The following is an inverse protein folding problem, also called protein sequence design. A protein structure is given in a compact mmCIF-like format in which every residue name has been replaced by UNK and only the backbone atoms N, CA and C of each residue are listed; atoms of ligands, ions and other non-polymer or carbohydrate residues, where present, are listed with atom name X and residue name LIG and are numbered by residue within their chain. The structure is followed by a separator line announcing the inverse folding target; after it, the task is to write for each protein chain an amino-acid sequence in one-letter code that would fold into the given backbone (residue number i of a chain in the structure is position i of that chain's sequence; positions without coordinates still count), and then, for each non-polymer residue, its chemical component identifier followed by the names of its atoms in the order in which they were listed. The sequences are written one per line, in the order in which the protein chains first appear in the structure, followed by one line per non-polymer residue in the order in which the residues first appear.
data_IF_378752674649
#
_entry.id   IF_378752674649
#
_cell.length_a   1.000
_cell.length_b   1.000
_cell.length_c   1.000
_cell.angle_alpha   90.00
_cell.angle_beta   90.00
_cell.angle_gamma   90.00
#
_symmetry.space_group_name_H-M   'P 1'
#
loop_
_entity.id
_entity.type
_entity.pdbx_description
1 polymer ?
#
# COMPACT_ATOMS: atom_id res chain seq x y z
N UNK A 1 53.76 18.23 -54.15
CA UNK A 1 53.52 17.66 -53.11
C UNK A 1 52.51 17.94 -52.48
N UNK A 2 51.49 16.33 -52.13
CA UNK A 2 49.98 16.21 -52.22
C UNK A 2 49.75 16.26 -50.74
N UNK A 3 48.45 17.31 -50.16
CA UNK A 3 48.35 17.46 -49.05
C UNK A 3 47.53 16.67 -49.04
N UNK A 4 46.83 15.39 -48.23
CA UNK A 4 46.10 14.22 -47.59
C UNK A 4 45.54 15.66 -46.64
N UNK A 5 44.39 15.82 -46.35
CA UNK A 5 43.75 15.90 -45.35
C UNK A 5 42.56 14.92 -44.85
N UNK A 6 43.07 14.64 -43.34
CA UNK A 6 42.29 13.86 -42.66
C UNK A 6 41.35 14.20 -42.20
N UNK A 7 40.07 13.93 -42.62
CA UNK A 7 38.98 14.44 -41.73
C UNK A 7 38.62 13.34 -40.51
N UNK A 8 38.38 13.76 -39.46
CA UNK A 8 38.37 12.99 -38.20
C UNK A 8 37.09 13.44 -38.09
N UNK A 9 36.04 11.99 -38.32
CA UNK A 9 34.45 12.13 -38.12
C UNK A 9 34.33 12.04 -36.36
N UNK A 10 34.43 11.95 -35.29
CA UNK A 10 34.55 12.24 -33.93
C UNK A 10 32.36 11.70 -33.94
N UNK A 11 32.37 10.71 -33.84
CA UNK A 11 30.73 9.98 -33.78
C UNK A 11 30.90 10.54 -31.71
N UNK A 12 30.21 11.25 -32.04
CA UNK A 12 29.26 11.71 -30.54
C UNK A 12 28.46 10.61 -30.34
N UNK A 13 28.58 9.72 -29.79
CA UNK A 13 27.54 8.67 -28.78
C UNK A 13 26.56 9.51 -28.20
N UNK A 14 25.55 10.37 -27.93
CA UNK A 14 24.54 10.59 -27.12
C UNK A 14 23.88 9.30 -26.62
N UNK A 15 24.56 9.05 -25.36
CA UNK A 15 24.09 7.94 -24.77
C UNK A 15 23.26 8.77 -24.20
N UNK A 16 21.54 8.95 -24.97
CA UNK A 16 20.20 9.10 -23.89
C UNK A 16 20.10 8.60 -22.91
N UNK A 17 19.93 9.18 -21.43
CA UNK A 17 20.01 9.01 -20.39
C UNK A 17 18.13 8.69 -20.89
N UNK A 18 17.54 7.94 -20.64
CA UNK A 18 16.28 7.59 -20.77
C UNK A 18 15.83 7.33 -18.90
N UNK A 19 15.08 7.67 -18.94
CA UNK A 19 14.44 7.90 -17.76
C UNK A 19 13.63 6.05 -17.57
N UNK A 20 14.06 6.13 -16.15
CA UNK A 20 13.09 4.46 -15.62
C UNK A 20 12.19 4.52 -15.80
N UNK A 21 11.75 3.28 -15.71
CA UNK A 21 10.40 3.15 -15.72
C UNK A 21 9.79 2.86 -14.50
N UNK A 22 8.92 3.89 -13.63
CA UNK A 22 8.66 4.04 -12.44
C UNK A 22 7.14 3.06 -12.03
N UNK A 23 7.38 2.61 -11.02
CA UNK A 23 6.64 1.32 -10.16
C UNK A 23 6.21 1.39 -9.14
N UNK A 24 5.22 1.01 -8.38
CA UNK A 24 4.98 1.00 -6.90
C UNK A 24 4.29 0.38 -6.84
N UNK A 25 4.63 -0.30 -5.25
CA UNK A 25 3.76 -1.79 -4.57
C UNK A 25 3.46 -0.85 -3.12
N UNK A 26 2.36 -1.21 -2.83
CA UNK A 26 1.93 -0.87 -1.52
C UNK A 26 1.56 -1.99 -0.71
N UNK A 27 1.79 -2.57 0.44
CA UNK A 27 2.14 -3.84 1.32
C UNK A 27 0.81 -3.28 2.91
N UNK A 28 -0.52 -4.00 3.02
CA UNK A 28 -0.78 -3.72 4.25
C UNK A 28 -0.58 -4.79 4.83
N UNK A 29 -0.20 -4.73 6.59
CA UNK A 29 -0.33 -5.58 7.79
C UNK A 29 -1.05 -4.76 8.27
N UNK A 30 -1.79 -5.83 8.26
CA UNK A 30 -3.24 -5.56 9.16
C UNK A 30 -2.95 -5.38 10.77
N UNK A 31 -3.80 -3.95 11.27
CA UNK A 31 -3.83 -4.40 13.18
C UNK A 31 -2.37 -4.03 13.60
N UNK A 32 -1.24 -3.47 13.15
CA UNK A 32 -0.28 -3.29 13.47
C UNK A 32 0.61 -2.05 13.96
N UNK A 33 -0.40 -1.81 15.60
CA UNK A 33 0.51 -0.31 16.12
C UNK A 33 1.66 -0.26 15.87
N UNK A 34 1.77 1.26 15.86
CA UNK A 34 3.43 1.98 15.65
C UNK A 34 4.24 1.34 16.36
N UNK A 35 3.82 1.88 17.88
CA UNK A 35 4.64 1.47 19.11
C UNK A 35 5.33 -0.14 19.00
N UNK A 36 4.67 -1.33 18.33
CA UNK A 36 4.79 -2.47 18.01
C UNK A 36 6.07 -2.49 16.73
N UNK A 37 5.66 -2.21 15.81
CA UNK A 37 7.21 -1.34 14.94
C UNK A 37 8.67 -1.07 15.65
N UNK A 38 8.30 -0.13 16.19
CA UNK A 38 9.47 0.69 16.99
C UNK A 38 9.95 -0.25 17.79
N UNK A 39 9.57 -0.74 18.59
CA UNK A 39 10.13 -1.55 19.68
C UNK A 39 10.76 -3.35 18.59
N UNK A 40 9.65 -3.47 18.19
CA UNK A 40 10.70 -5.07 17.58
C UNK A 40 11.50 -4.57 16.53
N UNK A 41 11.08 -3.48 15.76
CA UNK A 41 12.66 -2.76 14.38
C UNK A 41 12.91 -4.10 13.70
N UNK A 42 11.38 -4.39 12.84
CA UNK A 42 11.31 -5.62 11.95
C UNK A 42 12.20 -4.91 10.57
N UNK A 43 13.23 -6.14 10.58
CA UNK A 43 14.28 -5.91 9.54
C UNK A 43 13.98 -5.13 8.16
N UNK A 44 13.46 -5.86 7.61
CA UNK A 44 12.63 -5.28 6.38
C UNK A 44 12.08 -4.22 6.39
N UNK A 45 10.93 -3.91 6.81
CA UNK A 45 10.33 -2.99 7.13
C UNK A 45 11.69 -1.72 7.52
N UNK A 46 12.84 -1.55 8.65
CA UNK A 46 13.47 -0.66 8.63
C UNK A 46 14.13 -0.79 7.41
N UNK A 47 15.17 -2.15 6.41
CA UNK A 47 15.83 -1.85 5.77
C UNK A 47 15.18 -1.28 4.20
N UNK A 48 13.72 -1.07 4.14
CA UNK A 48 12.76 -0.07 3.42
C UNK A 48 12.70 1.24 3.69
N UNK A 49 12.65 1.26 5.11
CA UNK A 49 12.80 2.80 5.53
C UNK A 49 14.46 3.78 5.37
N UNK A 50 15.13 2.63 5.31
CA UNK A 50 16.58 3.17 5.49
C UNK A 50 16.77 3.79 4.26
N UNK A 51 16.30 3.76 3.33
CA UNK A 51 16.14 5.22 1.49
C UNK A 51 15.42 5.91 1.17
N UNK A 52 14.26 6.08 2.49
CA UNK A 52 13.14 7.22 2.24
C UNK A 52 12.84 7.54 3.89
N UNK A 53 11.96 6.49 4.43
CA UNK A 53 11.71 7.11 6.03
C UNK A 53 10.49 6.18 6.27
N UNK A 54 10.68 6.27 8.30
CA UNK A 54 9.99 5.52 8.84
C UNK A 54 9.09 7.04 9.36
N UNK A 55 7.99 7.07 9.34
CA UNK A 55 7.27 7.65 10.44
C UNK A 55 5.95 7.53 11.03
N UNK A 56 4.92 7.96 12.48
CA UNK A 56 3.65 7.41 12.44
C UNK A 56 2.96 8.15 11.60
N UNK A 57 1.68 7.84 11.31
CA UNK A 57 0.51 8.74 11.07
C UNK A 57 -0.71 7.71 11.75
N UNK A 58 -2.04 8.59 10.94
CA UNK A 58 -3.03 8.59 11.67
C UNK A 58 -4.19 7.95 11.18
N UNK A 59 -5.28 7.37 11.60
CA UNK A 59 -6.57 6.83 10.74
C UNK A 59 -7.45 6.91 11.81
N UNK A 60 -8.46 6.91 11.62
CA UNK A 60 -9.93 7.31 12.07
C UNK A 60 -10.11 8.72 11.90
N UNK A 61 -10.40 9.26 11.09
CA UNK A 61 -10.62 10.79 10.79
C UNK A 61 -10.23 11.76 12.28
N UNK A 62 -10.76 13.05 11.99
CA UNK A 62 -10.64 13.94 12.87
C UNK A 62 -11.46 13.92 14.06
N UNK A 63 -11.35 13.90 15.07
CA UNK A 63 -12.00 13.29 16.62
C UNK A 63 -13.02 14.71 16.55
N UNK A 64 -14.02 14.59 16.96
CA UNK A 64 -15.33 15.49 17.02
C UNK A 64 -16.15 15.68 15.86
N UNK A 65 -14.96 15.71 14.40
CA UNK A 65 -15.72 16.21 13.40
C UNK A 65 -16.31 14.79 12.28
N UNK A 66 -17.16 14.80 11.12
CA UNK A 66 -17.54 14.48 10.32
C UNK A 66 -16.97 13.08 9.64
N UNK A 67 -15.19 13.18 9.73
CA UNK A 67 -14.43 12.10 9.24
C UNK A 67 -13.93 11.47 10.34
N UNK A 68 -14.90 11.65 12.20
CA UNK A 68 -14.04 10.52 12.50
C UNK A 68 -15.05 9.36 12.65
N UNK A 69 -14.62 8.24 12.56
CA UNK A 69 -15.22 6.74 12.23
C UNK A 69 -14.27 5.71 13.19
N UNK A 70 -14.83 4.66 13.36
CA UNK A 70 -13.92 3.35 14.03
C UNK A 70 -12.69 2.91 13.11
N UNK A 71 -11.46 2.65 13.89
CA UNK A 71 -10.22 2.04 13.67
C UNK A 71 -10.78 0.50 13.41
N UNK A 72 -11.36 0.28 12.18
CA UNK A 72 -11.78 -0.98 11.73
C UNK A 72 -11.09 -1.09 10.07
N UNK A 73 -10.51 -2.24 9.99
CA UNK A 73 -9.97 -2.89 8.99
C UNK A 73 -10.56 -1.90 7.16
N UNK A 74 -11.49 -2.51 6.97
CA UNK A 74 -12.41 -1.98 5.50
C UNK A 74 -12.51 -0.52 5.66
N UNK A 75 -12.24 0.17 6.61
CA UNK A 75 -12.27 1.80 6.51
C UNK A 75 -10.92 2.18 6.62
N UNK A 76 -10.49 1.59 7.37
CA UNK A 76 -8.74 1.67 6.87
C UNK A 76 -8.23 1.89 6.02
N UNK A 77 -8.47 0.35 4.94
CA UNK A 77 -8.10 0.01 3.68
C UNK A 77 -8.85 1.18 2.46
N UNK A 78 -10.26 1.87 3.02
CA UNK A 78 -10.86 2.22 1.63
C UNK A 78 -9.96 4.09 2.40
N UNK A 79 -9.99 4.25 3.26
CA UNK A 79 -9.30 5.42 3.38
C UNK A 79 -7.83 5.70 2.94
N UNK A 80 -6.95 4.37 3.04
CA UNK A 80 -6.15 4.71 1.71
C UNK A 80 -6.33 4.42 0.41
N UNK A 81 -7.08 3.46 -0.21
CA UNK A 81 -7.73 3.62 -1.40
C UNK A 81 -7.78 4.55 -1.96
N UNK A 82 -8.64 5.51 -1.60
CA UNK A 82 -9.54 6.44 -2.04
C UNK A 82 -8.78 7.69 -1.80
N UNK A 83 -7.92 7.96 -0.21
CA UNK A 83 -7.41 9.00 -0.04
C UNK A 83 -8.73 10.46 0.56
N UNK A 84 -9.63 9.58 1.29
CA UNK A 84 -11.01 10.39 1.52
C UNK A 84 -11.03 9.07 3.13
N UNK A 85 -11.78 10.01 3.90
CA UNK A 85 -12.55 9.72 5.09
C UNK A 85 -13.63 9.24 5.03
N UNK A 86 -14.07 8.19 5.71
CA UNK A 86 -15.36 7.31 5.78
C UNK A 86 -16.75 8.37 5.35
N UNK A 87 -16.82 9.74 6.27
CA UNK A 87 -18.01 10.35 5.86
C UNK A 87 -18.15 10.33 4.19
N UNK A 88 -17.41 10.19 3.15
CA UNK A 88 -16.94 10.21 1.84
C UNK A 88 -17.15 9.35 1.25
N UNK A 89 -15.97 8.40 1.63
CA UNK A 89 -16.22 6.75 0.62
C UNK A 89 -17.48 5.57 0.90
N UNK A 90 -18.15 6.00 2.51
CA UNK A 90 -19.38 5.51 3.07
C UNK A 90 -19.17 3.87 3.23
N UNK A 91 -17.88 3.78 3.67
CA UNK A 91 -17.12 2.14 4.07
C UNK A 91 -17.30 2.29 5.37
N UNK A 92 -18.32 1.84 6.56
CA UNK A 92 -18.53 1.76 7.89
C UNK A 92 -18.09 0.73 8.84
N UNK A 93 -17.14 -0.09 8.23
CA UNK A 93 -17.29 -1.79 8.91
C UNK A 93 -16.69 -2.37 7.96
N UNK A 94 -16.74 -3.80 8.67
CA UNK A 94 -16.09 -5.38 7.57
C UNK A 94 -17.35 -5.71 7.23
N UNK A 95 -18.74 -5.57 7.18
CA UNK A 95 -19.60 -6.13 6.69
C UNK A 95 -20.73 -5.35 6.05
N UNK A 96 -21.58 -5.82 5.30
CA UNK A 96 -22.67 -4.79 4.64
C UNK A 96 -21.47 -3.74 3.71
N UNK A 97 -20.59 -4.02 3.42
CA UNK A 97 -19.75 -3.25 2.24
C UNK A 97 -20.86 -2.33 1.82
N UNK A 98 -20.97 -1.08 1.35
CA UNK A 98 -21.09 -0.38 0.34
C UNK A 98 -20.39 1.18 0.04
N UNK A 99 -19.47 1.19 -0.54
CA UNK A 99 -18.78 1.75 -0.68
C UNK A 99 -19.19 3.07 -1.92
N UNK A 100 -19.37 3.93 -1.98
CA UNK A 100 -19.23 5.49 -2.36
C UNK A 100 -18.70 5.36 -3.76
N UNK A 101 -18.07 4.97 -5.06
CA UNK A 101 -17.50 4.64 -6.06
C UNK A 101 -16.97 6.20 -6.63
N UNK A 102 -18.10 7.05 -6.17
CA UNK A 102 -18.22 8.35 -6.72
C UNK A 102 -16.32 8.52 -5.65
N UNK A 103 -16.10 8.88 -4.86
CA UNK A 103 -14.82 8.50 -4.61
C UNK A 103 -13.76 7.45 -5.24
N UNK A 104 -12.86 7.65 -6.14
CA UNK A 104 -12.15 6.94 -6.48
C UNK A 104 -11.14 6.33 -5.72
N UNK A 105 -10.85 5.13 -6.15
CA UNK A 105 -10.18 4.35 -5.82
C UNK A 105 -8.49 4.37 -6.51
N UNK A 106 -7.22 4.55 -5.96
CA UNK A 106 -6.05 4.53 -6.83
C UNK A 106 -6.03 3.49 -7.82
N UNK A 107 -6.96 2.50 -8.04
CA UNK A 107 -6.76 1.66 -8.91
C UNK A 107 -7.73 2.02 -10.08
N UNK A 108 -8.57 2.82 -9.70
CA UNK A 108 -9.44 3.87 -11.02
C UNK A 108 -9.08 4.40 -11.54
N UNK A 109 -8.14 5.38 -10.54
CA UNK A 109 -7.57 7.02 -10.90
C UNK A 109 -6.26 5.76 -12.35
N UNK A 110 -5.87 4.99 -11.88
CA UNK A 110 -4.97 4.41 -12.95
C UNK A 110 -4.90 4.17 -14.22
N UNK A 111 -5.97 3.26 -14.20
CA UNK A 111 -6.89 2.93 -15.68
C UNK A 111 -7.37 3.95 -16.28
N UNK A 112 -7.65 5.21 -15.77
CA UNK A 112 -8.30 6.20 -16.63
C UNK A 112 -7.30 6.96 -16.90
N UNK A 113 -5.81 6.95 -16.11
CA UNK A 113 -4.68 7.65 -16.77
C UNK A 113 -4.40 6.65 -18.37
N UNK A 114 -4.26 5.51 -18.46
CA UNK A 114 -3.17 5.09 -19.16
C UNK A 114 -4.00 3.42 -19.24
N UNK A 115 -4.78 3.22 -20.42
CA UNK A 115 -5.25 1.73 -20.37
C UNK A 115 -4.49 0.31 -20.70
N UNK A 116 -3.28 0.65 -20.78
CA UNK A 116 -2.33 -0.42 -20.90
C UNK A 116 -1.73 -0.02 -19.40
N UNK A 117 -1.95 0.31 -18.46
CA UNK A 117 -1.10 0.50 -17.32
C UNK A 117 -1.19 -0.79 -16.21
N UNK A 118 -0.55 -1.54 -15.95
CA UNK A 118 -0.56 -2.76 -15.55
C UNK A 118 -0.90 -2.74 -13.85
N UNK A 119 -1.91 -3.38 -13.45
CA UNK A 119 -2.14 -2.94 -11.96
C UNK A 119 -2.31 -4.81 -11.15
N UNK A 120 -1.47 -5.04 -10.10
CA UNK A 120 -1.68 -5.64 -9.25
C UNK A 120 -2.62 -6.08 -8.04
N UNK A 121 -3.48 -6.88 -7.38
CA UNK A 121 -3.41 -7.41 -6.68
C UNK A 121 -3.56 -8.84 -5.77
N UNK A 122 -3.05 -8.92 -4.75
CA UNK A 122 -2.57 -9.93 -3.98
C UNK A 122 -3.09 -9.88 -2.57
N UNK A 123 -3.92 -10.91 -2.31
CA UNK A 123 -5.09 -10.26 -1.23
C UNK A 123 -5.40 -11.47 -0.09
N UNK A 124 -5.64 -11.65 1.07
CA UNK A 124 -5.63 -12.95 1.69
C UNK A 124 -7.65 -12.17 1.88
N UNK A 125 -7.81 -10.99 1.68
CA UNK A 125 -9.29 -10.89 1.63
C UNK A 125 -9.39 -10.72 0.37
N UNK A 126 -10.81 -11.31 -0.08
CA UNK A 126 -11.41 -11.58 -1.63
C UNK A 126 -12.17 -10.12 -1.64
N UNK A 127 -12.75 -9.27 -0.61
CA UNK A 127 -13.98 -8.20 -0.51
C UNK A 127 -12.55 -6.61 -0.86
N UNK A 128 -11.30 -7.19 -0.83
CA UNK A 128 -10.34 -5.99 -1.44
C UNK A 128 -10.68 -5.71 -2.79
N UNK A 129 -11.01 -6.26 -3.66
CA UNK A 129 -11.05 -6.23 -5.07
C UNK A 129 -12.69 -6.07 -5.18
N UNK A 130 -13.53 -7.13 -4.79
CA UNK A 130 -14.99 -7.53 -5.32
C UNK A 130 -15.86 -6.07 -5.09
N UNK A 131 -15.26 -5.90 -4.02
CA UNK A 131 -16.27 -4.93 -3.10
C UNK A 131 -15.51 -3.21 -2.53
N UNK A 132 -14.24 -3.36 -2.18
CA UNK A 132 -13.86 -2.28 -2.00
C UNK A 132 -12.91 -1.39 -3.18
N UNK A 133 -12.78 -2.26 -4.06
CA UNK A 133 -11.91 -1.35 -5.18
C UNK A 133 -13.15 -1.77 -6.34
N UNK A 134 -13.96 -2.97 -6.38
CA UNK A 134 -14.87 -2.71 -7.03
C UNK A 134 -14.66 -2.96 -8.44
N UNK A 135 -14.27 -4.30 -8.92
CA UNK A 135 -13.60 -4.42 -10.41
C UNK A 135 -14.80 -5.31 -10.93
N UNK A 136 -15.12 -4.83 -11.79
CA UNK A 136 -15.71 -5.29 -12.80
C UNK A 136 -17.35 -4.40 -12.75
N UNK A 137 -17.84 -3.47 -11.83
CA UNK A 137 -18.76 -2.77 -11.67
C UNK A 137 -19.02 -1.81 -12.28
N UNK A 138 -20.92 -1.47 -12.70
CA UNK A 138 -20.74 -0.39 -13.47
C UNK A 138 -20.39 0.92 -12.56
N UNK A 139 -20.45 0.96 -11.68
CA UNK A 139 -20.40 2.53 -10.97
C UNK A 139 -18.33 2.81 -11.00
N UNK A 140 -17.80 1.19 -11.12
CA UNK A 140 -16.16 2.09 -11.61
C UNK A 140 -15.55 2.19 -12.82
N UNK A 141 -16.58 2.11 -13.84
CA UNK A 141 -16.48 1.49 -14.65
C UNK A 141 -16.16 0.67 -15.49
N UNK A 142 -16.45 -0.39 -14.83
CA UNK A 142 -15.97 -1.86 -15.47
C UNK A 142 -14.51 -2.10 -15.07
N UNK A 143 -13.80 -1.56 -14.24
CA UNK A 143 -12.27 -1.53 -13.94
C UNK A 143 -11.89 -3.20 -13.94
N UNK A 144 -10.61 -3.11 -14.46
CA UNK A 144 -10.43 -4.62 -14.54
C UNK A 144 -8.89 -4.47 -13.57
N UNK A 145 -8.52 -5.96 -13.08
CA UNK A 145 -7.42 -5.74 -12.28
C UNK A 145 -6.37 -6.56 -13.18
N UNK A 146 -5.19 -6.29 -13.54
CA UNK A 146 -4.29 -7.11 -14.70
C UNK A 146 -3.83 -8.76 -13.90
N UNK A 147 -3.31 -8.59 -12.66
CA UNK A 147 -2.63 -9.56 -11.73
C UNK A 147 -3.43 -9.89 -11.18
N UNK A 148 -4.25 -11.05 -10.55
CA UNK A 148 -5.22 -11.03 -9.25
C UNK A 148 -4.60 -12.34 -8.79
N UNK A 149 -4.40 -12.07 -7.18
CA UNK A 149 -4.38 -13.74 -6.20
C UNK A 149 -4.98 -13.36 -5.30
N UNK A 150 -6.27 -14.06 -5.28
CA UNK A 150 -7.53 -13.78 -4.21
C UNK A 150 -7.96 -14.88 -3.96
N UNK A 151 -8.84 -14.81 -3.06
CA UNK A 151 -10.17 -16.07 -3.13
C UNK A 151 -9.47 -16.74 -2.09
N UNK A 152 -8.45 -17.05 -1.32
CA UNK A 152 -8.24 -17.84 -1.30
C UNK A 152 -8.78 -18.19 0.62
N UNK A 153 -9.60 -16.84 1.52
CA UNK A 153 -10.57 -17.24 2.11
C UNK A 153 -11.40 -17.32 2.26
N UNK A 154 -11.65 -17.77 0.61
CA UNK A 154 -13.57 -18.53 0.44
C UNK A 154 -13.11 -20.14 0.25
N UNK A 155 -11.90 -20.35 -0.24
CA UNK A 155 -11.58 -22.01 -0.46
C UNK A 155 -11.57 -22.96 0.82
N UNK A 156 -12.27 -23.42 1.44
CA UNK A 156 -12.15 -24.00 2.84
C UNK A 156 -11.54 -25.38 2.83
N UNK A 157 -11.65 -25.93 1.04
CA UNK A 157 -10.74 -27.45 0.90
C UNK A 157 -9.68 -27.13 1.05
N UNK A 158 -8.39 -25.69 0.23
CA UNK A 158 -7.37 -25.60 0.60
C UNK A 158 -6.91 -25.00 2.12
N UNK A 159 -7.52 -24.44 2.16
CA UNK A 159 -7.85 -23.38 3.62
C UNK A 159 -9.15 -23.84 4.36
N UNK A 160 -8.41 -24.83 5.62
CA UNK A 160 -9.60 -25.63 6.22
C UNK A 160 -9.97 -24.46 7.16
N UNK A 161 -10.15 -24.36 7.73
CA UNK A 161 -10.10 -23.63 9.51
C UNK A 161 -9.31 -24.39 10.61
N UNK A 162 -8.28 -23.58 11.04
CA UNK A 162 -7.07 -24.14 11.98
C UNK A 162 -7.82 -23.89 13.19
N UNK A 163 -6.88 -24.00 14.46
CA UNK A 163 -6.99 -23.08 15.61
C UNK A 163 -6.06 -22.34 15.49
N UNK A 164 -6.23 -21.14 16.45
CA UNK A 164 -5.68 -19.68 16.01
C UNK A 164 -5.47 -18.63 14.90
N UNK A 165 -6.32 -19.36 13.66
CA UNK A 165 -6.81 -19.31 12.53
C UNK A 165 -5.70 -19.10 11.98
N UNK A 166 -4.86 -20.05 12.03
CA UNK A 166 -3.61 -19.88 11.32
C UNK A 166 -3.88 -20.89 9.85
N UNK A 167 -4.64 -20.80 9.56
CA UNK A 167 -5.10 -20.76 7.72
C UNK A 167 -5.11 -19.82 7.04
N UNK A 168 -5.29 -18.18 7.93
CA UNK A 168 -5.12 -17.13 7.48
C UNK A 168 -3.79 -17.22 7.50
N UNK A 169 -2.67 -17.18 8.29
CA UNK A 169 -1.50 -16.88 7.73
C UNK A 169 -1.26 -18.09 6.78
N UNK A 170 -1.16 -19.00 6.45
CA UNK A 170 -0.74 -19.84 5.45
C UNK A 170 -1.23 -19.24 4.40
N UNK A 171 -2.52 -18.54 4.18
CA UNK A 171 -3.47 -17.96 3.17
C UNK A 171 -1.92 -16.44 3.27
N UNK A 172 -2.24 -15.89 3.94
CA UNK A 172 -0.91 -14.97 3.93
C UNK A 172 0.63 -14.92 3.19
N UNK A 173 0.82 -16.39 3.88
CA UNK A 173 2.01 -17.15 3.08
C UNK A 173 2.55 -17.65 1.73
N UNK A 174 0.93 -18.12 1.23
CA UNK A 174 0.92 -17.86 -0.26
C UNK A 174 0.67 -16.39 -0.75
N UNK A 175 0.07 -15.51 -0.78
CA UNK A 175 -0.19 -14.31 -1.09
C UNK A 175 0.99 -13.18 -1.31
N UNK A 176 2.23 -13.79 -0.40
CA UNK A 176 3.34 -13.04 -0.04
C UNK A 176 3.70 -13.47 -1.00
N UNK A 177 3.90 -15.07 -1.34
CA UNK A 177 4.82 -15.83 -2.24
C UNK A 177 4.85 -15.68 -3.62
N UNK A 178 3.22 -15.50 -3.89
CA UNK A 178 3.07 -14.99 -5.41
C UNK A 178 3.20 -13.61 -5.78
N UNK A 179 2.54 -12.59 -4.79
CA UNK A 179 2.91 -11.43 -4.98
C UNK A 179 4.54 -11.37 -5.83
N UNK A 180 5.37 -11.66 -4.22
CA UNK A 180 6.86 -11.64 -5.08
C UNK A 180 7.18 -11.96 -6.34
N UNK A 181 6.73 -13.19 -6.60
CA UNK A 181 6.51 -13.52 -8.28
C UNK A 181 5.83 -13.26 -9.35
N UNK A 182 5.04 -12.56 -9.13
CA UNK A 182 4.45 -11.94 -10.02
C UNK A 182 5.25 -10.74 -10.15
N UNK A 183 5.60 -9.89 -9.14
CA UNK A 183 6.66 -8.55 -9.35
C UNK A 183 7.89 -8.92 -10.22
N UNK A 184 8.76 -9.79 -9.19
CA UNK A 184 9.84 -10.68 -10.23
C UNK A 184 9.45 -10.70 -12.04
N UNK A 185 8.68 -11.62 -12.21
CA UNK A 185 8.10 -11.92 -13.44
C UNK A 185 7.42 -11.06 -14.42
N UNK A 186 6.51 -10.55 -14.13
CA UNK A 186 5.19 -9.57 -14.97
C UNK A 186 5.49 -8.44 -14.58
N UNK A 187 6.22 -7.79 -13.47
CA UNK A 187 6.58 -6.51 -12.54
C UNK A 187 5.04 -5.52 -13.10
N UNK A 188 3.61 -5.93 -12.31
CA UNK A 188 3.00 -4.92 -12.45
C UNK A 188 3.15 -3.20 -12.27
N UNK A 189 2.53 -2.38 -13.19
CA UNK A 189 3.04 -1.10 -12.58
C UNK A 189 2.87 -0.26 -11.82
N UNK A 190 1.59 -0.82 -10.78
CA UNK A 190 1.10 -0.91 -9.57
C UNK A 190 0.60 -2.11 -8.74
N UNK A 191 0.85 -2.17 -7.40
CA UNK A 191 0.65 -3.22 -6.84
C UNK A 191 0.03 -3.20 -5.53
N UNK A 192 -0.74 -3.81 -4.85
CA UNK A 192 -1.34 -3.37 -3.49
C UNK A 192 -1.19 -5.58 -2.90
N UNK A 193 -0.49 -5.14 -1.57
CA UNK A 193 -0.13 -6.70 -1.24
C UNK A 193 -0.78 -6.58 0.28
N UNK A 194 -2.17 -7.16 0.52
CA UNK A 194 -2.66 -7.13 1.90
C UNK A 194 -2.40 -8.76 2.35
N UNK A 195 -1.77 -8.60 3.80
CA UNK A 195 -2.02 -9.43 4.67
C UNK A 195 -2.48 -9.31 6.22
N UNK A 196 -2.91 -10.21 6.47
CA UNK A 196 -4.12 -10.57 7.00
C UNK A 196 -3.97 -10.69 9.04
N UNK A 197 -3.07 -11.89 8.75
CA UNK A 197 -3.11 -12.67 9.75
C UNK A 197 -2.53 -12.26 11.51
N UNK A 198 -1.88 -10.67 11.65
CA UNK A 198 -1.33 -10.08 12.30
C UNK A 198 -2.77 -9.53 13.08
N UNK A 199 -3.53 -9.42 12.52
CA UNK A 199 -4.69 -8.65 13.16
C UNK A 199 -5.33 -10.13 14.04
N UNK A 200 -5.41 -11.03 13.67
CA UNK A 200 -6.68 -12.11 14.15
C UNK A 200 -5.33 -12.43 15.09
N UNK A 201 -3.82 -12.88 14.76
CA UNK A 201 -2.75 -12.70 16.48
C UNK A 201 -3.17 -11.88 17.18
N UNK A 202 -2.94 -10.36 17.17
CA UNK A 202 -3.64 -9.44 18.18
C UNK A 202 -4.71 -9.85 18.88
N UNK A 203 -6.28 -10.51 17.89
CA UNK A 203 -7.42 -10.17 18.37
C UNK A 203 -7.30 -11.90 19.80
N UNK A 204 -6.32 -12.59 19.16
CA UNK A 204 -6.28 -14.14 19.98
C UNK A 204 -5.61 -14.24 21.28
N UNK A 205 -4.41 -13.39 21.16
CA UNK A 205 -3.31 -13.52 22.10
C UNK A 205 -3.22 -11.84 22.75
N UNK A 206 -3.68 -10.56 22.29
CA UNK A 206 -3.14 -9.91 22.92
C UNK A 206 -1.58 -9.18 22.50
N UNK A 207 -1.14 -7.95 23.23
CA UNK A 207 0.29 -7.91 22.74
C UNK A 207 0.71 -9.00 23.46
N UNK A 208 2.18 -9.70 23.44
CA UNK A 208 3.05 -10.40 23.74
C UNK A 208 3.58 -10.68 22.81
N UNK A 209 4.65 -12.24 23.25
CA UNK A 209 5.51 -12.98 22.80
C UNK A 209 4.48 -13.70 20.93
N UNK A 210 3.74 -13.96 21.52
CA UNK A 210 2.81 -14.39 20.14
C UNK A 210 2.49 -13.47 19.02
N UNK A 211 2.07 -12.11 19.32
CA UNK A 211 1.60 -11.02 18.42
C UNK A 211 3.11 -10.81 18.36
N UNK A 212 4.21 -10.23 18.79
CA UNK A 212 5.98 -10.22 18.33
C UNK A 212 6.37 -11.32 17.37
N UNK A 213 6.14 -12.80 17.22
CA UNK A 213 6.39 -13.42 16.62
C UNK A 213 5.69 -13.54 15.68
N UNK A 214 4.61 -13.15 15.29
CA UNK A 214 3.90 -13.08 14.05
C UNK A 214 3.88 -11.82 13.54
N UNK A 215 3.82 -11.10 13.88
CA UNK A 215 4.72 -9.15 13.20
C UNK A 215 6.24 -9.52 12.48
N UNK A 216 6.90 -10.84 13.46
CA UNK A 216 8.13 -10.44 12.58
C UNK A 216 8.02 -11.64 11.73
N UNK A 217 7.26 -12.46 11.52
CA UNK A 217 6.48 -13.38 9.98
C UNK A 217 6.36 -12.73 8.87
N UNK A 218 5.62 -11.67 9.24
CA UNK A 218 4.70 -10.73 8.56
C UNK A 218 5.48 -9.74 8.14
N UNK A 219 7.20 -9.72 8.69
CA UNK A 219 8.02 -8.83 8.10
C UNK A 219 9.18 -9.61 7.38
N UNK A 220 9.17 -10.95 7.47
CA UNK A 220 9.65 -11.96 6.58
C UNK A 220 8.85 -11.74 5.41
N UNK A 221 7.21 -11.79 5.33
CA UNK A 221 6.54 -12.00 4.14
C UNK A 221 6.82 -10.65 3.26
N UNK A 222 6.54 -9.21 4.30
CA UNK A 222 7.04 -8.11 3.16
C UNK A 222 8.65 -8.17 2.51
N UNK A 223 9.88 -9.10 3.52
CA UNK A 223 11.37 -8.76 2.55
C UNK A 223 10.74 -9.94 1.29
N UNK A 224 10.09 -10.90 1.20
CA UNK A 224 9.47 -11.40 0.16
C UNK A 224 9.33 -10.70 -1.44
N UNK A 225 8.67 -9.52 -0.85
CA UNK A 225 8.06 -8.41 -1.77
C UNK A 225 9.34 -7.66 -1.98
N UNK A 226 10.13 -7.60 -1.01
CA UNK A 226 11.27 -6.10 -0.81
C UNK A 226 12.06 -7.09 -1.75
N UNK A 227 12.47 -8.07 -1.71
CA UNK A 227 13.66 -8.85 -2.63
C UNK A 227 12.88 -8.86 -4.10
N UNK A 228 12.14 -9.08 -4.69
CA UNK A 228 11.26 -8.99 -5.33
C UNK A 228 11.70 -7.83 -6.40
N UNK A 229 11.50 -6.44 -5.77
CA UNK A 229 12.01 -5.17 -5.85
C UNK A 229 12.93 -4.97 -6.58
N UNK A 230 14.15 -5.45 -5.37
CA UNK A 230 15.50 -5.14 -5.26
C UNK A 230 16.19 -6.09 -6.64
N UNK A 231 15.64 -7.13 -6.47
CA UNK A 231 15.61 -7.97 -8.55
C UNK A 231 15.75 -7.34 -9.42
N UNK A 232 14.35 -6.42 -9.69
CA UNK A 232 13.65 -5.69 -10.37
C UNK A 232 14.52 -4.18 -10.74
N UNK A 233 14.85 -3.62 -10.15
CA UNK A 233 15.70 -2.86 -10.21
C UNK A 233 17.30 -3.03 -10.93
N UNK A 234 17.48 -4.40 -9.95
CA UNK A 234 19.29 -4.52 -10.59
C UNK A 234 19.16 -5.27 -11.88
N UNK A 235 18.23 -5.69 -12.54
CA UNK A 235 18.35 -6.50 -13.68
C UNK A 235 17.25 -5.26 -14.93
N UNK A 236 16.63 -4.59 -14.53
CA UNK A 236 15.80 -3.79 -15.57
C UNK A 236 15.87 -2.34 -15.21
N UNK A 237 15.57 -1.26 -16.13
CA UNK A 237 15.27 -0.25 -15.98
C UNK A 237 14.20 0.09 -15.03
N UNK A 238 14.31 -0.29 -14.15
CA UNK A 238 12.70 0.34 -13.49
C UNK A 238 13.17 0.85 -11.83
N UNK A 239 12.66 1.95 -11.68
CA UNK A 239 12.19 2.18 -10.14
C UNK A 239 11.12 1.96 -9.46
N UNK A 240 10.88 1.44 -8.03
CA UNK A 240 10.29 1.45 -7.37
C UNK A 240 9.98 2.08 -6.08
N UNK A 241 8.74 2.71 -6.32
CA UNK A 241 8.65 3.19 -4.72
C UNK A 241 7.70 1.78 -3.98
N UNK A 242 7.97 1.80 -2.86
CA UNK A 242 7.49 0.57 -2.13
C UNK A 242 6.71 1.07 -0.82
N UNK A 243 5.63 0.88 -0.37
CA UNK A 243 5.07 1.80 0.88
C UNK A 243 4.57 0.62 2.15
N UNK A 244 5.15 0.64 3.16
CA UNK A 244 4.57 -0.51 3.55
C UNK A 244 3.44 0.07 4.60
N UNK A 245 2.76 -0.02 5.55
CA UNK A 245 1.77 0.12 6.27
C UNK A 245 1.21 -0.38 7.13
N UNK A 246 0.04 -0.33 8.04
CA UNK A 246 -1.15 -1.03 8.41
C UNK A 246 -2.28 0.43 8.77
N UNK A 247 -3.39 -0.18 8.85
CA UNK A 247 -4.39 0.33 8.33
C UNK A 247 -5.37 0.50 10.14
N UNK A 248 -4.69 0.26 10.78
CA UNK A 248 -5.00 0.24 11.95
C UNK A 248 -4.22 0.35 13.17
N UNK A 249 -3.69 0.94 14.72
CA UNK A 249 -3.19 -0.18 15.87
C UNK A 249 -4.50 -1.09 16.37
N UNK A 250 -4.10 -1.21 17.70
CA UNK A 250 -4.99 -1.59 19.22
C UNK A 250 -5.12 -0.97 19.65
N UNK A 251 -6.25 -1.18 21.19
CA UNK A 251 -6.70 -0.67 22.32
C UNK A 251 -5.13 -1.26 23.13
N UNK A 252 -5.14 -0.72 24.40
CA UNK A 252 -3.82 -0.69 25.19
C UNK A 252 -3.33 -1.91 25.82
N UNK A 253 -4.38 -3.20 25.35
CA UNK A 253 -4.21 -4.83 26.06
C UNK A 253 -3.64 -5.39 24.51
N UNK A 254 -4.08 -4.79 23.11
CA UNK A 254 -3.48 -5.30 21.94
C UNK A 254 -5.11 -6.53 21.02
N UNK A 255 -6.21 -6.50 22.28
CA UNK A 255 -6.92 -7.55 21.95
C UNK A 255 -7.82 -6.89 20.88
N UNK A 256 -8.35 -5.98 20.69
CA UNK A 256 -9.40 -5.04 20.46
C UNK A 256 -9.04 -3.74 19.39
N UNK A 257 -9.58 -3.63 18.78
CA UNK A 257 -9.42 -2.17 17.71
C UNK A 257 -11.07 -2.00 17.34
N UNK A 258 -11.55 -0.21 16.94
CA UNK A 258 -12.40 0.12 16.77
C UNK A 258 -12.98 1.50 17.11
N UNK A 259 -12.20 1.71 17.88
CA UNK A 259 -12.49 3.21 19.04
C UNK A 259 -11.65 4.10 18.34
N UNK A 260 -11.60 5.02 19.36
CA UNK A 260 -10.51 6.29 19.20
C UNK A 260 -9.40 7.06 20.45
N UNK A 261 -9.02 5.72 20.74
CA UNK A 261 -7.91 6.00 21.61
C UNK A 261 -6.44 5.72 20.60
N UNK A 262 -5.71 6.91 21.38
CA UNK A 262 -4.29 7.80 20.52
C UNK A 262 -3.55 5.94 19.91
N UNK A 263 -3.44 5.27 20.71
CA UNK A 263 -2.68 3.73 19.96
C UNK A 263 -3.48 3.20 19.09
N UNK A 264 -4.65 3.07 19.01
CA UNK A 264 -5.69 2.33 17.77
C UNK A 264 -5.41 2.91 16.60
N UNK A 265 -5.38 4.69 16.80
CA UNK A 265 -5.54 5.61 16.03
C UNK A 265 -3.98 5.62 15.16
N UNK A 266 -3.33 5.21 16.14
CA UNK A 266 -2.20 5.80 15.12
C UNK A 266 -1.17 4.28 14.41
N UNK A 267 -1.21 4.65 13.49
CA UNK A 267 -0.69 3.92 12.21
C UNK A 267 0.81 4.62 11.96
N UNK A 268 1.84 3.69 11.11
CA UNK A 268 2.88 3.97 10.71
C UNK A 268 2.99 3.92 8.89
N UNK A 269 3.85 4.52 8.37
CA UNK A 269 4.14 4.55 6.97
C UNK A 269 5.73 4.37 7.01
N UNK A 270 6.18 3.15 6.15
CA UNK A 270 7.59 3.37 5.68
C UNK A 270 7.46 3.22 4.36
N UNK A 271 8.74 3.87 3.98
CA UNK A 271 8.86 3.86 3.01
C UNK A 271 10.13 3.96 1.99
N UNK A 272 10.93 3.84 0.77
CA UNK A 272 11.84 3.81 0.44
C UNK A 272 12.22 4.93 -0.67
N UNK A 273 11.43 5.67 -0.88
CA UNK A 273 11.84 7.06 -1.92
C UNK A 273 11.81 8.37 -1.04
N UNK A 274 12.64 9.57 -1.12
CA UNK A 274 13.25 10.47 -0.55
C UNK A 274 11.45 10.81 -0.31
N UNK A 275 11.40 11.54 0.72
CA UNK A 275 10.23 12.04 1.69
C UNK A 275 10.10 13.77 1.98
N UNK A 276 8.94 14.39 1.72
CA UNK A 276 9.14 15.54 1.88
C UNK A 276 9.11 15.67 3.42
N UNK A 277 8.44 16.87 3.41
CA UNK A 277 8.65 17.81 5.40
C UNK A 277 7.09 17.08 5.66
N UNK A 278 6.06 17.23 5.04
CA UNK A 278 5.23 17.04 5.46
C UNK A 278 5.12 15.29 6.03
N UNK A 279 5.67 14.60 5.73
CA UNK A 279 5.60 13.23 6.59
C UNK A 279 6.54 13.47 7.47
N UNK A 280 7.07 14.13 8.42
CA UNK A 280 7.54 14.39 9.42
C UNK A 280 7.04 15.15 10.32
N UNK A 281 6.34 16.34 9.79
CA UNK A 281 5.27 17.04 10.85
C UNK A 281 4.02 16.58 11.45
N UNK A 282 4.14 15.43 11.70
CA UNK A 282 3.14 14.89 12.84
C UNK A 282 1.71 15.15 12.17
N UNK A 283 1.21 15.16 11.07
CA UNK A 283 -0.27 15.10 10.75
C UNK A 283 -0.53 14.16 9.23
N UNK A 284 0.93 13.30 9.61
CA UNK A 284 0.97 12.55 8.53
C UNK A 284 -0.27 11.41 8.76
N UNK A 285 -1.06 11.03 7.67
CA UNK A 285 -2.38 9.97 7.56
C UNK A 285 -2.72 9.08 6.57
N UNK A 286 -2.69 7.86 6.92
CA UNK A 286 -2.78 6.36 5.47
C UNK A 286 -3.54 7.20 4.62
N UNK A 287 -4.48 8.53 4.32
CA UNK A 287 -5.00 9.03 3.18
C UNK A 287 -4.22 9.35 2.03
N UNK A 288 -2.69 9.98 2.94
CA UNK A 288 -1.77 10.70 2.24
C UNK A 288 -1.23 9.79 1.69
N UNK A 289 -1.17 8.27 1.37
CA UNK A 289 -0.46 7.05 1.07
C UNK A 289 -0.84 6.86 -1.05
N UNK A 290 -1.83 7.33 -1.14
CA UNK A 290 -2.31 7.26 -2.49
C UNK A 290 -1.88 8.36 -3.61
N UNK A 291 -2.21 9.45 -2.83
CA UNK A 291 -1.83 10.59 -3.70
C UNK A 291 -0.02 11.00 -3.77
N UNK A 292 0.53 10.31 -2.84
CA UNK A 292 2.38 10.10 -2.87
C UNK A 292 2.25 9.40 -4.03
N UNK A 293 2.08 8.02 -3.93
CA UNK A 293 1.93 7.06 -5.28
C UNK A 293 1.25 7.72 -6.35
N UNK A 294 0.19 8.06 -6.77
CA UNK A 294 0.03 9.14 -7.63
C UNK A 294 0.88 9.81 -8.64
N UNK A 295 1.50 11.28 -7.26
CA UNK A 295 2.53 11.65 -7.74
C UNK A 295 3.81 11.22 -8.28
N UNK A 296 4.33 10.06 -7.54
CA UNK A 296 5.31 9.09 -7.55
C UNK A 296 5.38 8.55 -9.44
N UNK A 297 4.42 7.99 -9.89
CA UNK A 297 3.97 6.74 -11.09
C UNK A 297 4.02 8.17 -12.04
N UNK A 298 3.46 9.92 -11.77
CA UNK A 298 3.25 10.55 -12.55
C UNK A 298 1.73 10.90 -12.82
N UNK A 299 0.73 10.23 -12.04
CA UNK A 299 -0.70 10.82 -13.01
C UNK A 299 -1.00 12.06 -12.94
N UNK A 300 -1.55 12.24 -13.82
CA UNK A 300 -2.58 13.46 -13.46
C UNK A 300 -4.11 13.19 -12.61
N UNK A 301 -4.27 13.54 -11.17
CA UNK A 301 -5.80 13.36 -10.68
C UNK A 301 -6.29 13.59 -11.28
N UNK A 302 -7.88 14.04 -12.13
CA UNK A 302 -8.61 14.72 -12.19
C UNK A 302 -8.85 15.62 -10.85
N UNK A 303 -9.21 17.14 -11.44
CA UNK A 303 -9.60 18.01 -10.49
C UNK A 303 -10.71 18.30 -9.14
N UNK A 304 -11.79 17.20 -10.06
CA UNK A 304 -13.06 17.17 -9.17
C UNK A 304 -12.43 16.13 -8.48
N UNK A 305 -11.88 14.72 -8.61
CA UNK A 305 -11.44 13.70 -8.01
C UNK A 305 -10.84 14.35 -6.52
N UNK A 306 -9.30 15.01 -7.62
CA UNK A 306 -8.56 15.68 -6.55
C UNK A 306 -8.71 16.60 -5.31
N UNK A 307 -9.93 17.42 -5.66
CA UNK A 307 -10.76 18.01 -4.67
C UNK A 307 -11.41 17.59 -3.90
N UNK A 308 -11.87 16.34 -3.41
CA UNK A 308 -12.40 15.56 -2.48
C UNK A 308 -11.58 14.23 -1.57
N UNK A 309 -10.36 14.71 -2.16
CA UNK A 309 -9.14 13.90 -1.27
C UNK A 309 -8.58 14.60 -0.20
N UNK A 310 -8.85 13.74 0.96
CA UNK A 310 -8.19 14.65 2.13
C UNK A 310 -6.71 14.76 2.38
N UNK A 311 -6.32 13.29 1.56
CA UNK A 311 -4.77 13.26 1.76
C UNK A 311 -4.08 14.12 1.08
N UNK A 312 -3.16 14.22 1.43
CA UNK A 312 -1.68 15.02 0.43
C UNK A 312 -0.71 14.11 0.23
N UNK A 313 0.30 14.72 -0.71
CA UNK A 313 1.06 13.42 -0.74
C UNK A 313 2.66 14.57 0.13
N UNK A 314 3.27 13.06 0.38
CA UNK A 314 4.63 12.95 1.52
C UNK A 314 5.60 13.23 0.46
N UNK A 315 5.41 13.19 -0.58
CA UNK A 315 7.25 12.73 -1.83
C UNK A 315 6.77 14.44 -2.69
N UNK A 316 7.50 14.98 -3.43
CA UNK A 316 7.92 16.03 -4.04
C UNK A 316 7.63 16.86 -3.55
N UNK A 317 7.63 18.09 -3.48
CA UNK A 317 7.37 19.82 -3.18
C UNK A 317 6.15 19.74 -2.84
N UNK A 318 6.32 19.83 -1.49
CA UNK A 318 4.70 20.40 -1.04
C UNK A 318 3.90 21.75 -1.61
N UNK A 319 3.31 21.77 -2.40
CA UNK A 319 2.51 22.84 -2.86
C UNK A 319 1.33 23.30 -2.06
N UNK A 320 1.65 24.57 -1.83
CA UNK A 320 0.19 24.97 -0.49
C UNK A 320 -1.19 24.77 -1.70
N UNK A 321 -1.54 24.49 -2.69
CA UNK A 321 -2.78 24.02 -3.57
C UNK A 321 -2.42 22.38 -4.03
N UNK A 322 -2.11 21.84 -3.28
CA UNK A 322 -2.44 20.62 -3.64
C UNK A 322 -3.05 19.83 -2.71
#
# INVERSE_FOLDING_TARGET
MKHITILLLTLFFCAGIFAKTKKAVYIIIDGVPADQIERLKPPAIYDIASSGGYSRAITGGEIGAYSETATISAIGYTNLLTATWFNKHNVGGNDNLKPNYNYWTIFRIAKEQEKDFKTGLYSSWTDNRTVLIGEGKPETNYLKIDYVRDGYDNDKVNYPNKELDLHIFDIDERVSKEAAESIRKDAPDMSWVYLWYTDDAGHIKGNGKFFDEYVMKADEQVRRVWEAVKYREANFDEEWMVVVTTDHGREENGHHHGRQSERERTTWISTNVPVNEHFYKGNLSITDIAPSICRYLGFSIPQDVRWEQDGMPFIGKVDIYD
#
